data_IF_517153228490
#
_entry.id   IF_517153228490
#
_cell.length_a   1.000
_cell.length_b   1.000
_cell.length_c   1.000
_cell.angle_alpha   90.00
_cell.angle_beta   90.00
_cell.angle_gamma   90.00
#
_symmetry.space_group_name_H-M   'P 1'
#
loop_
_entity.id
_entity.type
_entity.pdbx_description
1 polymer ?
#
# COMPACT_ATOMS: atom_id res chain seq x y z
N UNK A 1 -15.30 -21.73 50.59
CA UNK A 1 -14.46 -21.13 51.65
C UNK A 1 -13.38 -20.42 50.68
N UNK A 2 -13.60 -19.06 49.85
CA UNK A 2 -13.12 -18.75 49.17
C UNK A 2 -11.72 -17.53 49.93
N UNK A 3 -10.67 -17.95 49.78
CA UNK A 3 -9.39 -17.04 50.25
C UNK A 3 -9.24 -15.87 49.07
N UNK A 4 -9.54 -14.38 49.87
CA UNK A 4 -9.31 -13.57 48.41
C UNK A 4 -8.22 -12.55 49.39
N UNK A 5 -7.33 -12.87 48.48
CA UNK A 5 -5.67 -12.23 49.09
C UNK A 5 -5.85 -10.38 48.71
N UNK A 6 -5.93 -9.81 49.58
CA UNK A 6 -5.86 -8.18 49.80
C UNK A 6 -4.29 -7.80 49.28
N UNK A 7 -4.29 -7.44 47.80
CA UNK A 7 -3.19 -6.41 47.70
C UNK A 7 -3.64 -5.40 47.72
N UNK A 8 -2.89 -4.31 48.57
CA UNK A 8 -3.00 -2.99 48.85
C UNK A 8 -2.00 -2.45 47.63
N UNK A 9 -2.46 -1.83 46.96
CA UNK A 9 -1.88 -0.48 46.30
C UNK A 9 -1.03 0.73 46.97
N UNK A 10 0.64 0.22 46.65
CA UNK A 10 1.16 1.32 46.90
C UNK A 10 1.22 2.40 45.96
N UNK A 11 0.83 3.86 46.60
CA UNK A 11 0.72 4.68 45.68
C UNK A 11 1.98 4.90 44.39
N UNK A 12 1.86 4.90 43.55
CA UNK A 12 2.89 5.46 41.91
C UNK A 12 2.50 6.79 42.00
N UNK A 13 2.79 8.01 42.43
CA UNK A 13 3.34 8.76 41.83
C UNK A 13 2.65 8.68 39.96
N UNK A 14 1.66 9.30 39.34
CA UNK A 14 1.85 9.07 37.51
C UNK A 14 2.77 10.25 37.46
N UNK A 15 4.14 10.10 37.42
CA UNK A 15 4.51 11.59 36.60
C UNK A 15 3.76 11.48 35.45
N UNK A 16 3.29 12.69 35.26
CA UNK A 16 2.44 13.03 34.10
C UNK A 16 3.95 13.06 32.71
N UNK A 17 4.18 12.17 32.38
CA UNK A 17 4.96 12.01 30.91
C UNK A 17 4.54 13.36 30.11
N UNK A 18 4.97 14.17 29.81
CA UNK A 18 4.91 15.01 28.62
C UNK A 18 4.97 13.63 27.46
N UNK A 19 4.00 13.33 27.16
CA UNK A 19 4.02 12.58 25.73
C UNK A 19 4.83 13.47 24.63
N UNK A 20 6.05 13.86 24.33
CA UNK A 20 7.05 14.83 22.90
C UNK A 20 5.33 13.82 21.76
N UNK A 21 5.23 14.73 21.14
CA UNK A 21 4.03 14.46 20.06
C UNK A 21 4.83 13.68 19.00
N UNK A 22 4.69 12.83 18.44
CA UNK A 22 5.39 11.69 17.63
C UNK A 22 5.00 12.96 16.21
N UNK A 23 6.31 12.83 15.73
CA UNK A 23 6.93 13.41 14.39
C UNK A 23 6.13 12.57 12.99
N UNK A 24 4.40 13.36 12.71
CA UNK A 24 4.24 12.30 11.49
C UNK A 24 5.33 12.21 10.49
N UNK A 25 4.69 11.13 9.89
CA UNK A 25 5.11 10.91 8.76
C UNK A 25 4.61 9.96 7.59
N UNK A 26 5.11 10.16 6.24
CA UNK A 26 4.01 9.99 5.20
C UNK A 26 5.03 9.42 3.95
N UNK A 27 5.12 8.04 4.22
CA UNK A 27 5.50 7.16 2.83
C UNK A 27 4.88 6.69 2.11
N UNK A 28 4.97 7.04 0.85
CA UNK A 28 4.40 6.23 -0.57
C UNK A 28 5.31 5.33 -1.51
N UNK A 29 5.08 4.93 -2.21
CA UNK A 29 5.36 3.73 -3.68
C UNK A 29 4.18 3.90 -4.79
N UNK A 30 5.03 3.98 -6.00
CA UNK A 30 4.14 4.03 -7.55
C UNK A 30 4.59 2.81 -7.82
N UNK A 31 5.12 1.80 -7.11
CA UNK A 31 5.22 0.30 -7.77
C UNK A 31 6.87 -0.06 -7.68
N UNK A 32 7.42 -1.45 -7.43
CA UNK A 32 8.89 -1.88 -8.12
C UNK A 32 8.65 -2.26 -9.29
N UNK A 33 9.41 -2.30 -10.34
CA UNK A 33 9.59 -2.52 -11.44
C UNK A 33 10.88 -2.44 -12.15
N UNK A 34 11.06 -3.41 -13.33
CA UNK A 34 12.11 -3.47 -13.97
C UNK A 34 12.53 -2.28 -14.77
N UNK A 35 13.31 -2.88 -15.69
CA UNK A 35 13.75 -1.73 -16.57
C UNK A 35 13.37 -0.63 -17.32
N UNK A 36 11.71 -1.06 -17.47
CA UNK A 36 10.76 -0.63 -18.15
C UNK A 36 10.28 0.98 -17.65
N UNK A 37 10.69 0.94 -16.28
CA UNK A 37 10.51 2.54 -15.78
C UNK A 37 11.88 3.42 -16.57
N UNK A 38 12.58 2.99 -16.89
CA UNK A 38 13.67 3.59 -17.56
C UNK A 38 13.13 3.30 -19.17
N UNK A 39 12.27 2.53 -19.42
CA UNK A 39 11.93 2.71 -20.93
C UNK A 39 10.46 3.41 -21.06
N UNK A 40 9.90 4.48 -20.63
CA UNK A 40 9.05 5.38 -20.38
C UNK A 40 9.58 6.83 -21.09
N UNK A 41 11.26 6.82 -20.91
CA UNK A 41 11.63 8.15 -21.83
C UNK A 41 11.48 9.47 -20.40
N UNK A 42 12.16 10.58 -20.63
CA UNK A 42 12.19 11.38 -19.66
C UNK A 42 11.03 12.12 -19.12
N UNK A 43 10.02 12.18 -20.20
CA UNK A 43 8.70 12.72 -20.08
C UNK A 43 7.53 11.63 -18.91
N UNK A 44 7.69 10.32 -19.01
CA UNK A 44 7.03 9.69 -18.05
C UNK A 44 7.92 9.45 -16.95
N UNK A 45 9.28 9.93 -17.02
CA UNK A 45 9.85 9.82 -15.54
C UNK A 45 9.57 11.28 -14.96
N UNK A 46 9.59 12.30 -15.39
CA UNK A 46 8.81 13.76 -15.39
C UNK A 46 7.06 13.35 -14.59
N UNK A 47 6.44 12.73 -15.31
CA UNK A 47 5.27 12.92 -14.67
C UNK A 47 4.77 11.95 -13.45
N UNK A 48 5.38 11.05 -13.89
CA UNK A 48 5.67 10.07 -12.53
C UNK A 48 6.50 10.71 -11.20
N UNK A 49 7.24 11.79 -11.51
CA UNK A 49 7.84 11.97 -10.06
C UNK A 49 6.67 13.16 -9.37
N UNK A 50 6.18 14.07 -10.64
CA UNK A 50 4.99 15.48 -10.43
C UNK A 50 3.62 14.05 -9.43
N UNK A 51 3.93 13.13 -10.30
CA UNK A 51 2.17 12.57 -9.66
C UNK A 51 2.76 11.90 -8.10
N UNK A 52 3.70 11.81 -7.71
CA UNK A 52 4.43 10.84 -6.70
C UNK A 52 4.40 12.47 -5.97
N UNK A 53 4.69 13.24 -6.07
CA UNK A 53 4.87 14.91 -5.29
C UNK A 53 3.18 15.01 -4.69
N UNK A 54 1.91 15.21 -5.93
CA UNK A 54 0.92 15.75 -5.62
C UNK A 54 0.51 14.56 -4.69
N UNK A 55 0.75 13.24 -4.96
CA UNK A 55 -0.05 12.15 -3.50
C UNK A 55 0.30 12.81 -2.36
N UNK A 56 2.25 13.22 -2.28
CA UNK A 56 2.80 13.32 -0.65
C UNK A 56 1.64 14.89 -0.41
N UNK A 57 2.27 15.41 -1.26
CA UNK A 57 1.35 16.73 -0.97
C UNK A 57 0.11 16.85 -0.43
N UNK A 58 -1.02 15.36 -0.82
CA UNK A 58 -2.59 15.38 -0.80
C UNK A 58 -2.61 14.59 1.11
N UNK A 59 -1.80 14.20 1.04
CA UNK A 59 -1.66 13.05 2.47
C UNK A 59 -0.80 13.48 3.38
N UNK A 60 0.51 14.48 3.08
CA UNK A 60 1.03 15.52 4.24
C UNK A 60 0.27 16.84 4.82
N UNK A 61 -0.52 16.88 3.57
CA UNK A 61 -1.53 18.33 4.55
C UNK A 61 -2.08 17.85 5.38
N UNK A 62 -2.85 16.30 5.42
CA UNK A 62 -3.82 16.22 6.42
C UNK A 62 -3.00 16.05 7.43
N UNK A 63 -1.46 15.67 7.47
CA UNK A 63 -0.95 15.63 8.54
C UNK A 63 -0.55 16.62 9.45
N UNK A 64 0.36 17.53 8.30
CA UNK A 64 0.42 18.39 8.65
C UNK A 64 -0.68 19.51 10.01
N UNK A 65 -1.93 19.31 8.94
CA UNK A 65 -3.04 20.05 10.01
C UNK A 65 -3.67 18.88 11.21
N UNK A 66 -3.13 17.40 11.68
CA UNK A 66 -3.41 17.39 12.91
C UNK A 66 -4.06 15.90 12.32
N UNK A 67 -4.62 15.67 11.24
CA UNK A 67 -5.27 14.87 11.03
C UNK A 67 -4.81 13.42 11.22
N UNK A 68 -6.09 12.12 10.64
CA UNK A 68 -4.92 11.01 11.33
C UNK A 68 -4.59 10.56 10.27
N UNK A 69 -3.41 9.37 10.49
CA UNK A 69 -2.93 8.57 9.79
C UNK A 69 -4.03 7.86 8.52
N UNK A 70 -4.84 7.28 8.44
CA UNK A 70 -5.92 7.01 7.91
C UNK A 70 -6.73 7.76 6.95
N UNK A 71 -6.44 8.99 7.52
CA UNK A 71 -6.90 9.93 6.21
C UNK A 71 -5.86 10.27 5.33
N UNK A 72 -4.56 10.29 5.92
CA UNK A 72 -3.40 10.69 5.25
C UNK A 72 -3.18 9.99 3.76
N UNK A 73 -3.16 8.27 4.89
CA UNK A 73 -2.50 7.24 3.56
C UNK A 73 -3.94 7.02 2.47
N UNK A 74 -5.11 7.31 3.05
CA UNK A 74 -6.34 7.27 1.68
C UNK A 74 -5.88 8.00 0.55
N UNK A 75 -6.29 9.38 1.27
CA UNK A 75 -5.49 10.75 0.08
C UNK A 75 -4.64 10.70 -0.55
N UNK A 76 -3.60 10.08 -0.07
CA UNK A 76 -2.75 10.17 -0.96
C UNK A 76 -2.43 8.56 -2.27
N UNK A 77 -3.44 7.31 -1.63
CA UNK A 77 -3.42 5.99 -2.53
C UNK A 77 -4.44 6.77 -3.72
N UNK A 78 -5.64 8.02 -3.21
CA UNK A 78 -6.44 8.29 -4.29
C UNK A 78 -5.97 8.99 -5.14
N UNK A 79 -4.84 9.98 -4.90
CA UNK A 79 -3.86 10.62 -5.66
C UNK A 79 -3.43 9.74 -6.66
N UNK A 80 -2.80 8.28 -5.95
CA UNK A 80 -1.83 7.75 -7.06
C UNK A 80 -3.13 6.96 -8.15
N UNK A 81 -4.31 6.17 -7.11
CA UNK A 81 -4.95 5.99 -8.17
C UNK A 81 -6.23 6.43 -9.31
N UNK A 82 -5.76 8.22 -9.42
CA UNK A 82 -6.26 8.66 -10.68
C UNK A 82 -4.76 9.29 -11.71
N UNK A 83 -3.90 8.88 -10.74
CA UNK A 83 -3.24 9.18 -11.56
C UNK A 83 -2.55 7.75 -13.00
N UNK A 84 -2.47 8.37 -14.25
CA UNK A 84 -1.53 6.92 -15.01
C UNK A 84 -0.63 6.86 -15.28
N UNK A 85 0.22 7.38 -14.90
CA UNK A 85 1.03 6.35 -14.55
C UNK A 85 1.19 5.16 -13.84
N UNK A 86 0.55 5.31 -12.75
CA UNK A 86 0.87 4.05 -11.69
C UNK A 86 -0.31 3.24 -12.06
N UNK A 87 0.17 1.64 -11.82
CA UNK A 87 -1.04 0.35 -11.97
C UNK A 87 -1.77 0.25 -11.02
N UNK A 88 -3.02 1.61 -10.70
CA UNK A 88 -3.84 1.37 -9.93
C UNK A 88 -4.76 2.53 -10.61
N UNK A 89 -6.40 1.93 -9.86
CA UNK A 89 -7.44 2.58 -10.77
C UNK A 89 -7.16 3.04 -11.97
N UNK A 90 -6.69 4.33 -12.52
CA UNK A 90 -6.74 5.00 -13.82
C UNK A 90 -5.34 4.55 -14.12
N UNK A 91 -4.84 3.70 -14.69
CA UNK A 91 -3.85 3.06 -15.48
C UNK A 91 -3.43 1.96 -14.82
N UNK A 92 -4.14 0.92 -14.56
CA UNK A 92 -4.52 0.13 -14.21
C UNK A 92 -4.13 -0.84 -15.45
N UNK A 93 -3.49 -1.93 -15.74
CA UNK A 93 -3.30 -3.17 -16.36
C UNK A 93 -4.78 -3.81 -16.88
N UNK A 94 -4.52 -4.60 -17.67
CA UNK A 94 -5.59 -5.26 -18.25
C UNK A 94 -5.69 -6.81 -17.78
N UNK A 95 -6.30 -7.30 -17.77
CA UNK A 95 -6.95 -9.29 -17.45
C UNK A 95 -6.92 -9.41 -18.99
N UNK A 96 -6.78 -10.98 -18.88
CA UNK A 96 -6.36 -11.73 -20.49
C UNK A 96 -7.71 -10.92 -21.23
N UNK A 97 -9.10 -10.74 -20.92
CA UNK A 97 -10.07 -10.59 -21.18
C UNK A 97 -10.46 -9.22 -21.89
N UNK A 98 -8.80 -8.64 -21.55
CA UNK A 98 -8.94 -7.20 -22.23
C UNK A 98 -9.96 -6.10 -20.95
N UNK A 99 -10.41 -6.09 -19.82
CA UNK A 99 -11.46 -5.58 -18.55
C UNK A 99 -10.28 -5.16 -17.65
N UNK A 100 -10.99 -4.63 -16.93
CA UNK A 100 -9.81 -4.17 -15.64
C UNK A 100 -10.72 -4.98 -14.62
N UNK A 101 -9.47 -5.11 -13.46
CA UNK A 101 -10.14 -5.71 -12.35
C UNK A 101 -9.45 -4.89 -11.18
N UNK A 102 -9.83 -4.31 -10.15
CA UNK A 102 -9.16 -3.84 -8.99
C UNK A 102 -9.29 -4.34 -7.39
N UNK A 103 -8.04 -3.91 -7.32
CA UNK A 103 -8.00 -4.48 -6.03
C UNK A 103 -7.50 -3.81 -5.02
N UNK A 104 -8.19 -3.51 -3.71
CA UNK A 104 -7.45 -2.46 -2.53
C UNK A 104 -7.20 -2.89 -1.38
N UNK A 105 -6.61 -2.62 -0.48
CA UNK A 105 -6.55 -2.30 1.05
C UNK A 105 -6.40 -1.66 1.97
N UNK A 106 -7.21 -0.89 3.01
CA UNK A 106 -6.23 -0.19 4.22
C UNK A 106 -6.85 -1.13 5.38
N UNK A 107 -5.55 -0.22 6.20
CA UNK A 107 -5.17 -0.69 7.71
C UNK A 107 -5.06 0.65 8.83
N UNK A 108 -6.14 0.56 9.76
CA UNK A 108 -5.67 1.51 10.96
C UNK A 108 -4.64 0.81 11.79
N UNK A 109 -3.60 0.92 12.41
CA UNK A 109 -2.78 0.14 13.38
C UNK A 109 -2.90 0.22 14.88
N UNK A 110 -4.13 1.07 15.28
CA UNK A 110 -4.41 1.56 16.49
C UNK A 110 -5.11 0.31 16.77
N UNK A 111 -6.37 0.31 15.83
CA UNK A 111 -7.60 -0.52 16.17
C UNK A 111 -7.48 -2.02 15.44
N UNK A 112 -6.36 -1.80 14.59
CA UNK A 112 -6.15 -3.27 14.00
C UNK A 112 -7.39 -3.72 12.58
N UNK A 113 -8.71 -2.83 12.57
CA UNK A 113 -9.81 -2.58 11.82
C UNK A 113 -8.74 -2.68 10.33
N UNK A 114 -9.03 -3.60 9.05
CA UNK A 114 -9.22 -3.45 8.33
C UNK A 114 -10.68 -3.42 7.05
N UNK A 115 -9.89 -3.16 5.97
CA UNK A 115 -10.98 -3.63 4.84
C UNK A 115 -9.81 -3.89 3.56
N UNK A 116 -10.84 -4.61 2.90
CA UNK A 116 -10.10 -4.90 1.65
C UNK A 116 -11.20 -5.60 0.58
N UNK A 117 -11.03 -5.14 -0.72
CA UNK A 117 -11.55 -5.31 -1.65
C UNK A 117 -10.86 -5.99 -3.10
N UNK A 118 -11.55 -6.77 -3.58
CA UNK A 118 -10.56 -7.59 -5.01
C UNK A 118 -11.67 -7.75 -6.02
N UNK A 119 -10.98 -7.58 -7.09
CA UNK A 119 -11.84 -8.07 -8.66
C UNK A 119 -13.15 -6.95 -8.57
N UNK A 120 -12.83 -5.56 -8.55
CA UNK A 120 -13.83 -4.69 -8.64
C UNK A 120 -13.65 -3.98 -9.93
N UNK A 121 -14.83 -3.99 -10.90
CA UNK A 121 -14.70 -3.05 -12.32
C UNK A 121 -15.21 -1.96 -12.30
N UNK A 122 -16.07 -1.40 -11.11
CA UNK A 122 -16.39 0.13 -11.86
C UNK A 122 -16.40 1.21 -10.63
N UNK A 123 -16.29 0.97 -9.52
CA UNK A 123 -16.10 1.68 -8.30
C UNK A 123 -14.38 2.74 -8.81
N UNK A 124 -14.71 3.93 -8.84
CA UNK A 124 -13.92 5.05 -9.44
C UNK A 124 -12.49 4.93 -8.82
N UNK A 125 -12.99 5.13 -7.19
CA UNK A 125 -11.97 5.35 -5.84
C UNK A 125 -11.72 3.61 -4.98
N UNK A 126 -11.00 2.50 -5.53
CA UNK A 126 -10.87 1.20 -4.50
C UNK A 126 -10.37 1.55 -3.25
N UNK A 127 -9.86 2.18 -2.73
CA UNK A 127 -9.08 3.00 -1.44
C UNK A 127 -10.26 3.15 -0.93
N UNK A 128 -10.93 4.04 -1.55
CA UNK A 128 -12.44 5.09 -0.41
C UNK A 128 -13.63 3.54 -0.72
N UNK A 129 -13.46 3.01 -1.09
CA UNK A 129 -14.21 1.71 -0.71
C UNK A 129 -14.10 0.36 0.20
N UNK A 130 -12.75 0.28 0.32
CA UNK A 130 -11.73 -0.57 1.19
C UNK A 130 -12.07 0.67 2.48
N UNK A 131 -11.52 1.57 2.66
CA UNK A 131 -12.00 2.67 3.81
C UNK A 131 -13.58 2.04 4.26
N UNK A 132 -14.20 2.56 3.57
CA UNK A 132 -15.80 2.22 3.76
C UNK A 132 -16.12 0.78 4.44
N UNK A 133 -15.47 -0.44 4.00
CA UNK A 133 -15.69 -1.53 4.38
C UNK A 133 -15.37 -1.43 5.90
N UNK A 134 -14.19 -1.13 6.47
CA UNK A 134 -13.20 -0.80 7.45
C UNK A 134 -14.03 -0.74 8.36
N UNK A 135 -14.67 0.95 7.90
CA UNK A 135 -15.37 1.58 9.58
C UNK A 135 -16.77 1.12 9.35
N UNK A 136 -17.65 0.12 8.43
CA UNK A 136 -19.20 0.41 8.24
C UNK A 136 -19.28 -0.95 8.14
N UNK A 137 -18.50 -1.94 7.81
CA UNK A 137 -18.74 -3.39 7.43
C UNK A 137 -18.61 -4.01 8.81
N UNK A 138 -19.46 -5.36 8.82
CA UNK A 138 -19.00 -6.56 9.71
C UNK A 138 -18.16 -7.61 8.92
N UNK A 139 -17.78 -7.11 7.98
CA UNK A 139 -16.64 -7.68 7.03
C UNK A 139 -15.32 -7.30 6.89
N UNK A 140 -14.35 -7.88 6.25
CA UNK A 140 -13.05 -7.56 6.35
C UNK A 140 -12.69 -7.44 5.10
N UNK A 141 -13.34 -8.05 3.58
CA UNK A 141 -12.85 -8.27 2.61
C UNK A 141 -13.91 -9.33 1.51
N UNK A 142 -14.06 -8.17 0.60
CA UNK A 142 -15.28 -8.29 -0.41
C UNK A 142 -14.53 -8.46 -1.28
N UNK A 143 -15.59 -9.06 -2.44
CA UNK A 143 -14.64 -9.42 -3.85
C UNK A 143 -15.92 -9.68 -4.89
N UNK A 144 -15.29 -8.64 -5.98
CA UNK A 144 -16.58 -9.23 -7.41
C UNK A 144 -17.39 -7.73 -7.51
N UNK A 145 -18.19 -7.71 -7.92
CA UNK A 145 -19.67 -7.17 -8.55
C UNK A 145 -20.05 -6.53 -7.28
N UNK A 146 -20.40 -8.07 -6.32
CA UNK A 146 -20.87 -7.15 -4.78
C UNK A 146 -20.22 -5.99 -4.22
N UNK A 147 -18.87 -6.02 -4.27
CA UNK A 147 -18.47 -5.05 -3.75
C UNK A 147 -18.28 -3.32 -4.40
N UNK A 148 -19.26 -3.70 -5.40
CA UNK A 148 -19.08 -2.68 -7.02
C UNK A 148 -20.57 -1.96 -6.05
N UNK A 149 -21.14 -3.58 -5.84
CA UNK A 149 -22.50 -2.53 -5.28
C UNK A 149 -22.36 -2.03 -4.31
N UNK A 150 -21.54 -2.40 -3.03
CA UNK A 150 -21.76 -1.81 -1.78
C UNK A 150 -21.50 -0.45 -1.87
N UNK A 151 -20.04 -0.20 -2.98
CA UNK A 151 -19.64 1.32 -3.50
C UNK A 151 -20.72 2.26 -4.05
N UNK A 152 -21.62 1.88 -4.44
CA UNK A 152 -23.17 2.16 -5.26
C UNK A 152 -23.50 2.60 -4.03
N UNK A 153 -24.09 1.94 -3.03
CA UNK A 153 -25.22 2.09 -2.56
C UNK A 153 -24.28 3.13 -1.13
N UNK A 154 -23.19 3.65 -1.53
CA UNK A 154 -22.48 4.20 0.20
C UNK A 154 -22.06 5.58 -0.70
N UNK A 155 -22.60 5.99 -1.94
CA UNK A 155 -21.98 7.03 -2.84
C UNK A 155 -20.77 7.61 -3.29
N UNK A 156 -20.12 6.30 -3.75
CA UNK A 156 -18.98 5.99 -4.40
C UNK A 156 -19.25 6.34 -5.44
N UNK A 157 -18.54 6.94 -6.28
CA UNK A 157 -18.75 7.41 -7.64
C UNK A 157 -18.47 5.65 -8.82
N UNK A 158 -19.22 5.56 -9.36
CA UNK A 158 -19.35 4.72 -10.17
C UNK A 158 -19.29 5.39 -11.65
N UNK A 159 -17.95 3.95 -12.71
CA UNK A 159 -17.87 4.81 -13.55
C UNK A 159 -17.74 3.28 -14.42
N UNK A 160 -18.26 3.04 -15.82
CA UNK A 160 -17.61 2.53 -16.63
C UNK A 160 -16.15 1.95 -16.79
N UNK A 161 -15.93 0.57 -16.67
CA UNK A 161 -14.53 -0.41 -16.87
C UNK A 161 -13.79 0.59 -18.12
N UNK A 162 -14.17 1.03 -19.06
CA UNK A 162 -13.37 1.42 -19.86
C UNK A 162 -12.77 2.90 -19.56
N UNK A 163 -13.44 3.89 -18.50
CA UNK A 163 -12.34 4.41 -17.72
C UNK A 163 -11.27 4.39 -17.49
N UNK A 164 -10.77 3.19 -16.69
CA UNK A 164 -9.77 2.55 -16.26
C UNK A 164 -9.13 2.74 -17.52
N UNK A 165 -8.91 2.17 -19.04
CA UNK A 165 -8.46 1.88 -20.10
C UNK A 165 -7.50 2.75 -20.31
N UNK A 166 -6.20 2.70 -20.35
CA UNK A 166 -5.57 3.51 -21.38
C UNK A 166 -4.98 3.07 -22.42
N UNK A 167 -4.70 3.48 -24.00
CA UNK A 167 -4.17 2.81 -24.83
C UNK A 167 -2.70 2.08 -24.81
N UNK A 168 -2.07 3.04 -24.08
CA UNK A 168 -0.72 1.71 -24.16
C UNK A 168 -1.03 0.78 -22.77
N UNK A 169 -1.97 0.71 -22.34
CA UNK A 169 -1.86 -0.52 -21.41
C UNK A 169 -2.98 -2.00 -22.37
N UNK A 170 -3.21 -1.03 -23.17
CA UNK A 170 -4.40 -2.04 -24.53
C UNK A 170 -3.22 -2.57 -25.12
N UNK A 171 -2.04 -1.83 -25.73
CA UNK A 171 -0.83 -2.50 -26.39
C UNK A 171 0.06 -3.35 -25.47
N UNK A 172 0.31 -3.14 -24.43
CA UNK A 172 1.32 -3.90 -23.67
C UNK A 172 0.09 -5.30 -23.38
N UNK A 173 -1.20 -5.60 -23.51
CA UNK A 173 -2.04 -6.89 -23.38
C UNK A 173 -1.42 -7.45 -24.58
N UNK A 174 -1.64 -6.79 -25.45
CA UNK A 174 -1.91 -7.30 -27.09
C UNK A 174 -0.50 -8.29 -27.29
N UNK A 175 0.88 -7.22 -26.65
CA UNK A 175 2.29 -7.80 -26.74
C UNK A 175 2.10 -8.57 -25.92
N UNK A 176 1.54 -9.01 -24.23
CA UNK A 176 1.84 -9.58 -23.57
C UNK A 176 0.84 -11.40 -24.44
N UNK A 177 0.06 -11.22 -24.95
CA UNK A 177 -0.89 -12.31 -25.80
C UNK A 177 0.07 -12.81 -26.69
N UNK A 178 0.44 -11.75 -27.59
CA UNK A 178 1.61 -12.73 -28.49
C UNK A 178 2.46 -12.96 -28.60
N UNK A 179 3.27 -12.95 -27.01
CA UNK A 179 4.26 -13.61 -26.47
C UNK A 179 4.00 -14.88 -26.29
N UNK A 180 3.05 -15.20 -25.39
CA UNK A 180 2.71 -16.42 -24.70
C UNK A 180 2.92 -16.62 -23.20
N UNK A 181 2.92 -18.13 -22.81
CA UNK A 181 4.04 -18.04 -21.84
C UNK A 181 5.28 -17.97 -21.61
N UNK A 182 6.35 -17.28 -22.75
CA UNK A 182 7.52 -16.69 -22.64
C UNK A 182 6.98 -15.39 -22.72
N UNK A 183 6.04 -14.71 -22.27
CA UNK A 183 6.30 -13.91 -21.58
C UNK A 183 7.04 -13.51 -20.49
N UNK A 184 7.75 -12.73 -19.83
CA UNK A 184 7.85 -12.49 -18.58
C UNK A 184 6.22 -11.48 -18.35
N UNK A 185 5.72 -11.92 -17.14
CA UNK A 185 4.56 -11.40 -16.84
C UNK A 185 5.27 -9.79 -16.75
N UNK A 186 4.41 -8.70 -17.60
CA UNK A 186 5.09 -7.79 -17.37
C UNK A 186 4.36 -6.72 -16.40
N UNK A 187 5.26 -6.60 -15.16
CA UNK A 187 5.22 -6.57 -14.05
C UNK A 187 5.24 -4.57 -13.45
N UNK A 188 4.21 -3.99 -13.66
CA UNK A 188 3.64 -2.82 -13.44
C UNK A 188 3.24 -2.91 -11.88
N UNK A 189 3.85 -2.18 -11.37
CA UNK A 189 3.69 -1.58 -9.37
C UNK A 189 2.56 -1.45 -9.27
N UNK A 190 2.37 -1.92 -8.13
CA UNK A 190 1.13 -1.40 -7.39
C UNK A 190 1.32 -0.67 -6.50
N UNK A 191 0.41 0.29 -6.35
CA UNK A 191 0.46 1.75 -5.09
C UNK A 191 0.46 1.70 -3.98
N UNK A 192 1.24 2.31 -2.93
CA UNK A 192 0.77 2.02 -1.45
C UNK A 192 1.06 3.74 -0.67
N UNK A 193 0.60 3.91 0.13
CA UNK A 193 0.79 4.43 0.86
C UNK A 193 1.20 4.33 2.59
N UNK A 194 1.93 4.70 3.73
CA UNK A 194 1.74 4.19 5.21
C UNK A 194 2.06 5.62 5.82
N UNK A 195 1.69 5.82 6.69
CA UNK A 195 1.94 6.94 7.51
C UNK A 195 1.64 6.74 9.04
N UNK A 196 2.23 7.74 10.06
CA UNK A 196 2.34 7.76 11.30
C UNK A 196 1.64 9.53 11.47
N UNK A 197 0.73 9.24 12.66
CA UNK A 197 0.29 10.55 12.57
C UNK A 197 0.82 11.18 13.98
N UNK A 198 0.28 12.30 14.61
CA UNK A 198 1.32 12.95 15.73
C UNK A 198 0.41 12.67 17.21
N UNK A 199 -0.45 11.37 16.81
CA UNK A 199 -0.20 10.56 17.96
C UNK A 199 0.22 9.35 18.33
N UNK A 200 1.15 9.24 17.03
CA UNK A 200 1.79 8.13 17.30
C UNK A 200 0.64 7.02 16.28
N UNK A 201 -0.29 7.04 15.73
CA UNK A 201 -1.16 5.90 15.12
C UNK A 201 -0.25 5.59 13.79
N UNK A 202 -0.35 4.85 13.52
CA UNK A 202 -0.05 4.22 12.24
C UNK A 202 -1.15 3.42 11.03
N UNK A 203 -0.93 3.96 9.70
CA UNK A 203 -2.06 2.85 8.34
C UNK A 203 -1.67 3.25 7.67
N UNK A 204 -1.74 2.20 7.01
CA UNK A 204 -1.23 1.71 5.32
C UNK A 204 -2.71 1.54 4.33
N UNK A 205 -1.45 1.71 3.19
CA UNK A 205 -3.32 1.56 1.90
C UNK A 205 -2.45 1.02 1.48
N UNK A 206 -2.77 -0.01 0.35
CA UNK A 206 -2.12 -0.66 -1.06
C UNK A 206 -3.39 -0.96 -1.47
N UNK A 207 -3.48 -0.10 -3.35
CA UNK A 207 -3.95 -0.48 -4.28
C UNK A 207 -3.35 -0.70 -5.63
N UNK A 208 -4.15 -2.02 -6.52
CA UNK A 208 -3.34 -2.56 -7.63
C UNK A 208 -4.69 -2.57 -8.73
N UNK A 209 -4.03 -2.77 -9.80
CA UNK A 209 -4.95 -3.69 -11.17
C UNK A 209 -4.58 -5.17 -11.42
N UNK A 210 -3.11 -5.56 -10.28
CA UNK A 210 -2.76 -6.15 -10.68
C UNK A 210 -1.23 -6.70 -12.00
N UNK A 211 -1.23 -7.72 -12.89
CA UNK A 211 -0.43 -7.82 -13.75
C UNK A 211 -1.28 -8.41 -14.75
N UNK A 212 -0.30 -7.46 -15.78
CA UNK A 212 -0.82 -8.07 -17.37
C UNK A 212 -1.65 -8.97 -17.71
N UNK A 213 -2.67 -9.40 -18.27
CA UNK A 213 -3.11 -10.55 -19.09
C UNK A 213 -3.41 -11.46 -17.74
N UNK A 214 -3.62 -11.06 -16.29
CA UNK A 214 -4.25 -12.01 -15.35
C UNK A 214 -5.25 -12.32 -15.58
N UNK A 215 -5.39 -13.98 -15.59
CA UNK A 215 -5.89 -14.54 -15.67
C UNK A 215 -7.26 -15.38 -14.58
N UNK A 216 -8.02 -15.94 -14.46
CA UNK A 216 -9.05 -16.77 -13.68
C UNK A 216 -9.28 -16.10 -12.04
N UNK A 217 -9.74 -14.66 -12.58
CA UNK A 217 -9.85 -13.27 -11.05
C UNK A 217 -8.38 -13.93 -10.08
N UNK A 218 -7.14 -13.45 -10.83
CA UNK A 218 -5.96 -13.94 -9.85
C UNK A 218 -5.81 -12.41 -9.08
N UNK A 219 -5.89 -12.68 -7.90
CA UNK A 219 -5.84 -11.85 -6.71
C UNK A 219 -4.15 -11.73 -6.40
N UNK A 220 -3.42 -10.63 -6.38
CA UNK A 220 -2.08 -10.33 -5.90
C UNK A 220 -1.87 -10.25 -3.88
N UNK A 221 -0.83 -10.04 -3.33
CA UNK A 221 -0.93 -9.52 -2.56
C UNK A 221 -1.54 -8.32 -1.80
N UNK A 222 -1.66 -7.19 -2.39
CA UNK A 222 -2.20 -6.10 -2.25
C UNK A 222 -3.19 -6.21 -1.41
N UNK A 223 -4.56 -7.00 -1.98
CA UNK A 223 -5.73 -6.65 -1.15
C UNK A 223 -5.56 -7.53 0.09
N UNK A 224 -4.77 -8.59 0.37
CA UNK A 224 -4.40 -8.97 1.64
C UNK A 224 -3.64 -9.08 2.81
N UNK A 225 -4.66 -8.71 3.82
CA UNK A 225 -4.14 -8.36 4.83
C UNK A 225 -2.82 -9.22 5.37
N UNK A 226 -1.79 -8.57 5.57
CA UNK A 226 -0.75 -9.45 6.27
C UNK A 226 0.31 -9.53 4.87
N UNK A 227 -0.17 -9.63 3.66
CA UNK A 227 0.68 -9.89 2.86
C UNK A 227 1.41 -8.84 1.93
N UNK A 228 0.07 -7.86 1.36
CA UNK A 228 0.95 -6.48 0.84
C UNK A 228 0.59 -5.48 1.89
N UNK A 229 -0.75 -5.57 2.77
CA UNK A 229 -0.88 -4.59 3.62
C UNK A 229 -0.92 -5.17 5.12
N UNK A 230 -0.48 -4.05 6.04
CA UNK A 230 -0.32 -4.67 7.22
C UNK A 230 -0.23 -3.26 8.24
N UNK A 231 -0.49 -2.61 9.11
CA UNK A 231 -0.68 -1.52 10.33
C UNK A 231 -0.68 -2.35 11.46
N UNK A 232 0.01 -1.97 12.69
CA UNK A 232 -0.31 -2.24 14.05
C UNK A 232 0.34 -1.46 14.86
N UNK A 233 0.12 -0.29 15.43
CA UNK A 233 1.29 0.68 16.20
C UNK A 233 1.68 0.15 17.41
N UNK A 234 1.79 -1.64 17.91
CA UNK A 234 2.94 -2.13 17.91
C UNK A 234 4.46 -2.71 17.34
N UNK A 235 4.03 -2.05 16.21
CA UNK A 235 5.25 -2.60 14.94
C UNK A 235 5.33 -1.40 13.92
N UNK A 236 4.67 -1.18 13.19
CA UNK A 236 4.71 -0.64 11.86
C UNK A 236 3.49 -0.57 11.26
N UNK A 237 3.26 0.26 10.17
CA UNK A 237 2.08 0.64 8.71
C UNK A 237 3.97 0.05 7.50
N UNK A 238 2.51 -1.05 6.76
CA UNK A 238 3.86 -1.54 6.18
C UNK A 238 3.27 -1.63 4.93
N UNK A 239 3.50 -1.40 3.51
CA UNK A 239 2.44 -1.52 2.22
C UNK A 239 3.77 -2.18 1.45
N UNK A 240 3.79 -3.39 0.30
CA UNK A 240 4.57 -4.15 -0.59
C UNK A 240 4.06 -3.83 -1.91
N UNK A 241 4.87 -4.20 -2.63
CA UNK A 241 4.99 -4.02 -4.38
C UNK A 241 5.62 -4.99 -4.71
N UNK A 242 5.21 -5.89 -5.70
CA UNK A 242 6.00 -7.03 -6.88
C UNK A 242 5.52 -8.01 -6.75
N UNK A 243 6.45 -9.40 -6.98
CA UNK A 243 6.02 -10.68 -7.24
C UNK A 243 4.95 -11.11 -6.35
N UNK A 244 3.49 -10.85 -6.49
CA UNK A 244 2.67 -10.82 -4.99
C UNK A 244 2.67 -12.39 -4.96
N UNK A 245 2.34 -13.15 -5.86
CA UNK A 245 2.58 -14.55 -5.20
C UNK A 245 3.36 -15.09 -4.39
N UNK A 246 4.67 -14.81 -4.26
CA UNK A 246 5.82 -14.72 -3.18
C UNK A 246 5.58 -13.78 -1.99
N UNK A 247 4.86 -12.31 -2.19
CA UNK A 247 4.82 -11.48 -0.81
C UNK A 247 3.43 -12.20 0.10
N UNK A 248 2.72 -13.35 -0.54
CA UNK A 248 1.24 -14.03 -0.23
C UNK A 248 1.99 -14.90 0.66
N UNK A 249 3.10 -15.82 -0.29
CA UNK A 249 3.65 -16.86 0.32
C UNK A 249 4.61 -16.74 1.70
N UNK A 250 5.24 -15.50 1.57
CA UNK A 250 6.03 -15.17 2.74
C UNK A 250 5.46 -14.41 3.98
N UNK A 251 4.06 -13.89 3.21
CA UNK A 251 2.70 -13.27 4.24
C UNK A 251 3.93 -11.46 4.67
N UNK A 252 4.34 -11.19 3.75
CA UNK A 252 5.46 -10.05 3.73
C UNK A 252 5.12 -9.07 4.98
N UNK A 253 4.44 -8.46 4.22
CA UNK A 253 3.73 -7.40 5.58
C UNK A 253 3.48 -7.79 6.97
N UNK A 254 2.99 -8.90 7.32
CA UNK A 254 3.04 -9.30 8.84
C UNK A 254 4.33 -9.93 8.93
N UNK A 255 4.89 -10.26 8.20
CA UNK A 255 6.66 -11.03 8.86
C UNK A 255 7.50 -9.44 9.15
N UNK A 256 7.40 -8.56 7.93
CA UNK A 256 8.27 -7.15 8.49
C UNK A 256 7.74 -6.87 9.93
N UNK A 257 6.17 -6.78 10.36
CA UNK A 257 5.80 -6.36 11.87
C UNK A 257 6.18 -7.42 12.89
N UNK A 258 5.96 -8.56 12.66
CA UNK A 258 6.79 -9.60 13.13
C UNK A 258 8.22 -9.46 13.75
N UNK A 259 8.97 -9.75 12.68
CA UNK A 259 10.44 -9.17 13.19
C UNK A 259 10.47 -8.45 14.22
N UNK A 260 9.70 -6.80 13.83
CA UNK A 260 9.97 -5.88 14.51
C UNK A 260 9.85 -6.20 16.28
N UNK A 261 8.17 -6.83 16.26
CA UNK A 261 7.54 -7.35 17.47
C UNK A 261 8.15 -8.15 18.24
N UNK A 262 8.51 -9.34 17.93
CA UNK A 262 8.76 -10.08 18.54
C UNK A 262 10.59 -10.44 18.54
N UNK A 263 11.34 -9.90 17.70
CA UNK A 263 12.79 -9.99 17.29
C UNK A 263 13.33 -8.66 17.75
N UNK A 264 12.84 -7.03 17.70
CA UNK A 264 13.73 -6.36 18.46
C UNK A 264 13.94 -5.85 17.38
N UNK A 265 13.66 -6.30 15.80
CA UNK A 265 14.83 -5.52 14.45
C UNK A 265 14.68 -4.42 13.98
N UNK A 266 15.07 -3.78 14.06
CA UNK A 266 14.78 -1.97 13.18
C UNK A 266 14.16 -2.10 12.12
N UNK A 267 13.00 -1.76 11.45
CA UNK A 267 12.46 -1.40 10.20
C UNK A 267 12.86 -2.25 9.24
N UNK A 268 14.39 -1.34 8.89
CA UNK A 268 15.14 -1.53 8.20
C UNK A 268 15.86 -2.99 7.44
N UNK A 269 16.08 -3.72 9.38
CA UNK A 269 16.85 -4.98 9.38
C UNK A 269 15.28 -5.83 8.75
N UNK A 270 13.90 -5.78 9.49
CA UNK A 270 12.86 -6.54 9.22
C UNK A 270 12.76 -6.25 8.23
N UNK A 271 13.02 -4.86 6.65
CA UNK A 271 12.74 -4.94 5.35
C UNK A 271 13.45 -5.85 4.51
N UNK A 272 14.70 -5.59 4.74
CA UNK A 272 16.17 -6.51 4.46
C UNK A 272 15.70 -7.67 4.26
N UNK A 273 15.33 -8.53 5.62
CA UNK A 273 15.26 -9.70 5.96
C UNK A 273 13.98 -10.47 5.69
N UNK A 274 12.88 -9.49 5.16
CA UNK A 274 11.78 -9.89 4.24
C UNK A 274 12.15 -10.09 2.52
N UNK A 275 12.49 -9.15 2.27
CA UNK A 275 13.15 -9.45 0.89
C UNK A 275 14.29 -10.25 0.48
N UNK A 276 14.97 -10.34 1.29
CA UNK A 276 15.80 -11.63 0.91
C UNK A 276 15.24 -13.08 1.19
N UNK A 277 14.69 -13.27 1.55
CA UNK A 277 13.31 -14.36 1.79
C UNK A 277 13.00 -14.61 0.55
N UNK A 278 12.05 -13.16 0.32
CA UNK A 278 10.96 -13.70 -1.23
C UNK A 278 12.23 -13.43 -2.25
N UNK A 279 13.36 -12.94 -2.49
CA UNK A 279 14.46 -13.82 -3.36
C UNK A 279 14.95 -14.88 -3.28
N UNK A 280 15.17 -15.81 -2.09
CA UNK A 280 15.41 -17.04 -1.85
C UNK A 280 14.55 -17.80 -2.70
N UNK A 281 13.02 -17.42 -2.53
CA UNK A 281 12.05 -17.79 -3.10
C UNK A 281 11.63 -17.70 -4.56
N UNK A 282 12.53 -16.66 -4.88
CA UNK A 282 12.84 -16.62 -6.86
C UNK A 282 11.78 -15.15 -7.21
N UNK A 283 10.93 -14.52 -6.01
CA UNK A 283 9.98 -13.31 -6.30
C UNK A 283 11.54 -12.04 -6.28
N UNK A 284 10.61 -11.01 -6.58
CA UNK A 284 11.44 -9.88 -6.14
C UNK A 284 9.98 -8.67 -6.39
N UNK A 285 10.23 -7.26 -5.43
CA UNK A 285 9.81 -6.11 -5.02
C UNK A 285 10.23 -5.04 -4.30
N UNK A 286 9.40 -4.70 -3.63
CA UNK A 286 9.79 -3.53 -3.11
C UNK A 286 8.75 -3.42 -1.59
N UNK A 287 9.36 -2.67 -0.38
CA UNK A 287 8.13 -2.72 0.76
C UNK A 287 8.90 -1.01 1.34
N UNK A 288 7.68 -0.61 1.60
CA UNK A 288 8.20 0.46 2.67
C UNK A 288 7.07 0.41 3.78
N UNK A 289 7.78 0.41 4.94
CA UNK A 289 7.26 0.99 6.52
C UNK A 289 7.62 2.58 7.37
N UNK A 290 6.20 2.49 7.83
CA UNK A 290 6.56 3.64 8.96
C UNK A 290 6.47 2.82 10.19
N UNK A 291 7.16 3.25 11.40
CA UNK A 291 6.80 3.36 13.06
C UNK A 291 6.13 4.29 13.64
N UNK A 292 5.66 3.57 14.92
CA UNK A 292 4.82 4.87 15.36
C UNK A 292 5.54 6.15 16.18
N UNK A 293 6.74 5.63 16.39
CA UNK A 293 8.16 6.87 16.81
C UNK A 293 8.10 7.81 15.72
N UNK A 294 7.84 7.58 14.39
CA UNK A 294 7.92 8.11 13.05
C UNK A 294 9.46 7.91 12.48
N UNK A 295 10.18 6.76 12.80
CA UNK A 295 10.88 6.13 12.09
C UNK A 295 10.14 5.75 10.76
N UNK A 296 10.99 5.75 9.64
CA UNK A 296 10.40 5.14 8.10
C UNK A 296 11.87 4.38 7.62
N UNK A 297 11.17 3.70 6.71
CA UNK A 297 12.37 2.76 5.90
C UNK A 297 12.01 1.99 4.62
N UNK A 298 12.80 1.81 3.54
CA UNK A 298 11.91 1.12 2.18
C UNK A 298 13.58 0.37 1.85
N UNK A 299 12.60 -0.27 1.48
CA UNK A 299 13.92 -1.71 0.13
C UNK A 299 13.58 -1.89 -0.74
N UNK A 300 14.10 -2.28 -2.23
CA UNK A 300 13.25 -2.76 -3.16
C UNK A 300 14.70 -3.53 -3.37
N UNK A 301 14.35 -4.71 -4.41
CA UNK A 301 14.97 -5.67 -4.97
C UNK A 301 15.06 -5.75 -6.98
N UNK A 302 14.23 -4.70 -7.02
CA UNK A 302 13.97 -4.41 -8.64
C UNK A 302 15.03 -3.32 -9.09
N UNK A 303 15.10 -2.96 -10.36
CA UNK A 303 16.15 -2.04 -10.97
C UNK A 303 15.48 -0.44 -10.48
N UNK A 304 14.66 -0.68 -10.04
CA UNK A 304 13.39 0.59 -9.45
C UNK A 304 12.43 0.41 -8.97
N UNK A 305 12.22 1.39 -7.86
CA UNK A 305 10.82 1.60 -6.91
C UNK A 305 10.64 3.32 -6.57
N UNK A 306 9.78 3.33 -7.54
CA UNK A 306 9.00 4.68 -7.59
C UNK A 306 8.94 4.80 -5.86
N UNK A 307 9.12 5.64 -5.23
CA UNK A 307 8.36 5.93 -4.18
C UNK A 307 8.74 7.74 -3.46
N UNK A 308 8.67 7.74 -2.25
CA UNK A 308 7.95 9.20 -1.74
C UNK A 308 7.86 9.61 -0.25
N UNK A 309 8.26 10.15 0.33
CA UNK A 309 8.65 10.29 1.89
C UNK A 309 8.41 12.17 1.92
N UNK A 310 6.91 12.23 2.81
CA UNK A 310 7.28 13.99 3.28
C UNK A 310 6.81 13.32 5.13
N UNK A 311 7.70 14.50 5.73
CA UNK A 311 8.22 14.56 6.85
C UNK A 311 7.96 16.41 7.48
N UNK A 312 7.74 16.92 8.49
CA UNK A 312 7.76 18.41 8.64
C UNK A 312 9.01 19.06 8.57
N UNK A 313 10.03 18.52 7.89
CA UNK A 313 11.18 18.96 7.01
C UNK A 313 10.61 18.97 5.66
N UNK A 314 10.14 18.58 4.61
CA UNK A 314 9.36 18.85 3.41
C UNK A 314 9.31 17.76 2.88
N UNK A 315 9.07 17.48 1.77
CA UNK A 315 8.89 16.22 0.80
C UNK A 315 10.46 15.78 -0.21
N UNK A 316 10.28 14.26 -0.48
CA UNK A 316 11.14 13.77 -1.16
C UNK A 316 11.09 12.85 -1.85
N UNK A 317 11.19 13.01 -3.13
CA UNK A 317 10.57 11.63 -4.38
C UNK A 317 12.45 10.95 -5.30
N UNK A 318 11.74 9.68 -5.01
CA UNK A 318 13.15 8.79 -6.06
C UNK A 318 12.49 7.53 -6.67
N UNK A 319 13.13 7.24 -7.53
CA UNK A 319 12.86 6.19 -8.22
C UNK A 319 14.01 5.02 -8.76
N UNK A 320 15.31 5.68 -8.69
CA UNK A 320 16.49 5.15 -8.95
C UNK A 320 16.99 4.61 -7.10
N UNK A 321 17.95 3.64 -7.07
CA UNK A 321 19.03 3.12 -5.83
C UNK A 321 19.50 4.58 -5.51
N UNK A 322 20.05 5.68 -6.01
CA UNK A 322 20.78 6.73 -6.02
C UNK A 322 20.23 8.05 -5.69
N UNK A 323 19.19 8.07 -6.18
CA UNK A 323 18.06 9.09 -5.47
C UNK A 323 17.45 9.12 -4.22
N UNK A 324 18.18 9.97 -3.60
CA UNK A 324 18.14 10.62 -2.09
C UNK A 324 16.82 10.94 -1.97
#
# INVERSE_FOLDING_TARGET
MSRFVNWRLAGAEAKAHTMSKTKWRLVIHGGAGSERIAHGGPEHEAAARAGLSEALEAGSTILERGGSAVDAVEAAARMLEENPCFNAGRGSVLTEQGEIELDAAIMDGRSRQAGAVSGIKTTRAPISLARRLMEHGPHVFLAGTAADRLAAAAGIEQVPNDFFILPERRRQLEEALAAGSKADPIKYGTIGAVAVDAEGNVAAATSTGGITAKRWGRVGDSPLIGAGTYADNRAAAISATGSGEYFIRAVAAHEVAARIRLSGETLQQAIDGVLADIESLGGNGGLIAVGPDGDAAWGFTTPAMYRGMADENGRTVGIYSDDR
#
